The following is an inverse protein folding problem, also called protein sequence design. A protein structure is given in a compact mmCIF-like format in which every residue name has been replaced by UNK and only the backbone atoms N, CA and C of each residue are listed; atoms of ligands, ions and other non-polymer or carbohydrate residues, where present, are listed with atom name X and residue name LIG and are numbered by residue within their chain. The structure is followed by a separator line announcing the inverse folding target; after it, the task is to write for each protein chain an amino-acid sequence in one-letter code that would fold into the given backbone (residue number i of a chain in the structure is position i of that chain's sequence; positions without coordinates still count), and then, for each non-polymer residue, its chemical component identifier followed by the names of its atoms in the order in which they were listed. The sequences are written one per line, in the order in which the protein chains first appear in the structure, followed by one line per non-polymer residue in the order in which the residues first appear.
data_IF_540385494353
#
_entry.id   IF_540385494353
#
_cell.length_a   1.000
_cell.length_b   1.000
_cell.length_c   1.000
_cell.angle_alpha   90.00
_cell.angle_beta   90.00
_cell.angle_gamma   90.00
#
_symmetry.space_group_name_H-M   'P 1'
#
loop_
_entity.id
_entity.type
_entity.pdbx_description
1 polymer ?
#
# COMPACT_ATOMS: atom_id res chain seq x y z
N UNK A 1 0.64 -19.60 -3.97
CA UNK A 1 0.42 -18.28 -4.66
C UNK A 1 0.98 -17.82 -5.80
N UNK A 2 0.30 -17.36 -6.71
CA UNK A 2 1.18 -17.34 -8.17
C UNK A 2 1.74 -16.08 -7.63
N UNK A 3 3.01 -16.26 -8.37
CA UNK A 3 4.34 -15.06 -8.34
C UNK A 3 3.65 -14.15 -9.75
N UNK A 4 2.66 -13.12 -9.60
CA UNK A 4 2.00 -12.40 -10.63
C UNK A 4 3.05 -10.85 -10.23
N UNK A 5 2.94 -10.24 -11.50
CA UNK A 5 4.12 -9.37 -11.54
C UNK A 5 2.95 -8.14 -10.49
N UNK A 6 1.64 -8.57 -9.67
CA UNK A 6 1.04 -7.55 -8.49
C UNK A 6 1.87 -7.91 -7.48
N UNK A 7 2.08 -9.30 -7.23
CA UNK A 7 2.80 -9.80 -6.16
C UNK A 7 4.02 -9.34 -5.76
N UNK A 8 4.71 -9.04 -6.89
CA UNK A 8 6.35 -8.44 -7.19
C UNK A 8 6.49 -6.80 -6.57
N UNK A 9 5.50 -6.49 -7.57
CA UNK A 9 5.49 -4.74 -7.69
C UNK A 9 4.75 -4.43 -6.36
N UNK A 10 3.89 -4.59 -6.42
CA UNK A 10 2.84 -4.13 -4.72
C UNK A 10 3.25 -4.84 -3.69
N UNK A 11 3.65 -5.91 -3.25
CA UNK A 11 4.40 -6.25 -2.13
C UNK A 11 5.26 -6.63 -1.47
N UNK A 12 5.91 -7.60 -3.22
CA UNK A 12 7.85 -7.58 -2.73
C UNK A 12 8.44 -6.75 -2.31
N UNK A 13 8.40 -6.02 -3.25
CA UNK A 13 8.93 -4.64 -3.27
C UNK A 13 9.24 -3.96 -1.86
N UNK A 14 8.11 -3.13 -1.51
CA UNK A 14 7.58 -2.63 -0.18
C UNK A 14 7.96 -3.41 0.80
N UNK A 15 7.98 -4.91 1.05
CA UNK A 15 8.38 -5.44 2.10
C UNK A 15 10.07 -5.79 2.46
N UNK A 16 10.83 -5.77 1.15
CA UNK A 16 12.07 -6.07 0.69
C UNK A 16 12.70 -4.23 1.54
N UNK A 17 12.41 -3.42 1.30
CA UNK A 17 12.63 -1.91 1.56
C UNK A 17 12.34 -2.09 3.02
N UNK A 18 11.33 -2.24 3.53
CA UNK A 18 11.15 -2.15 5.08
C UNK A 18 11.07 -3.02 5.84
N UNK A 19 11.87 -4.33 5.27
CA UNK A 19 12.13 -5.47 6.36
C UNK A 19 13.95 -5.22 7.20
N UNK A 20 14.47 -3.96 6.33
CA UNK A 20 15.67 -3.50 5.94
C UNK A 20 16.32 -3.76 7.47
N UNK A 21 15.69 -2.91 8.64
CA UNK A 21 15.97 -2.73 10.25
C UNK A 21 15.83 -4.03 10.88
N UNK A 22 14.68 -4.86 10.42
CA UNK A 22 14.25 -6.01 10.62
C UNK A 22 15.84 -7.03 10.81
N UNK A 23 15.85 -7.02 9.52
CA UNK A 23 17.44 -7.86 8.66
C UNK A 23 18.75 -7.24 9.66
N UNK A 24 18.55 -5.77 9.94
CA UNK A 24 20.06 -5.41 10.72
C UNK A 24 20.55 -5.60 11.83
N UNK A 25 18.56 -5.79 13.13
CA UNK A 25 18.52 -6.52 14.20
C UNK A 25 19.15 -7.82 14.29
N UNK A 26 18.35 -8.81 13.51
CA UNK A 26 19.09 -10.03 13.24
C UNK A 26 20.57 -10.12 13.40
N UNK A 27 21.29 -9.15 12.02
CA UNK A 27 22.65 -9.43 11.69
C UNK A 27 23.31 -9.40 12.44
N UNK A 28 22.91 -7.91 13.30
CA UNK A 28 23.88 -7.85 14.56
C UNK A 28 24.03 -8.21 16.30
N UNK A 29 22.65 -8.62 16.47
CA UNK A 29 22.22 -8.89 17.64
C UNK A 29 22.79 -10.55 17.71
N UNK A 30 21.76 -11.43 17.14
CA UNK A 30 21.71 -13.37 16.72
C UNK A 30 22.72 -13.57 15.90
N UNK A 31 22.35 -12.95 14.72
CA UNK A 31 23.26 -13.96 13.11
C UNK A 31 24.75 -13.91 13.04
N UNK A 32 25.71 -13.21 13.67
CA UNK A 32 26.83 -13.44 14.31
C UNK A 32 27.55 -14.61 15.20
N UNK A 33 26.37 -14.90 16.14
CA UNK A 33 26.55 -16.11 17.33
C UNK A 33 26.29 -17.43 16.88
N UNK A 34 24.99 -17.19 15.68
CA UNK A 34 24.66 -17.75 14.92
C UNK A 34 25.01 -18.95 14.21
N UNK A 35 25.64 -17.88 13.72
CA UNK A 35 26.82 -18.25 12.16
C UNK A 35 27.80 -18.83 12.72
N UNK A 36 28.78 -18.11 13.78
CA UNK A 36 29.79 -18.96 14.78
C UNK A 36 29.52 -20.74 15.24
N UNK A 37 28.15 -20.46 15.60
CA UNK A 37 27.60 -21.77 16.36
C UNK A 37 27.71 -23.15 15.43
N UNK A 38 27.48 -22.97 13.93
CA UNK A 38 27.73 -23.44 12.85
C UNK A 38 28.53 -23.38 11.85
N UNK A 39 29.37 -22.76 12.29
CA UNK A 39 30.77 -22.58 11.15
C UNK A 39 31.39 -23.93 11.09
N UNK A 40 30.90 -24.87 11.61
CA UNK A 40 31.97 -26.17 11.26
C UNK A 40 31.74 -26.63 9.74
N UNK A 41 30.64 -26.24 9.04
CA UNK A 41 30.23 -26.57 7.78
C UNK A 41 30.42 -24.89 6.87
N UNK A 42 31.91 -24.78 6.10
CA UNK A 42 31.72 -23.21 5.70
C UNK A 42 30.61 -22.33 4.90
N UNK A 43 29.63 -23.59 4.10
CA UNK A 43 28.91 -22.43 3.63
C UNK A 43 27.41 -22.38 4.48
N UNK A 44 27.35 -23.37 5.46
CA UNK A 44 26.06 -23.11 6.39
C UNK A 44 25.73 -21.50 7.32
N UNK A 45 26.89 -20.82 7.56
CA UNK A 45 26.20 -19.60 7.85
C UNK A 45 25.97 -18.83 6.62
N UNK A 46 26.15 -19.05 5.61
CA UNK A 46 25.59 -18.16 4.28
C UNK A 46 24.44 -18.51 3.96
N UNK A 47 23.97 -19.98 4.03
CA UNK A 47 22.63 -20.15 3.83
C UNK A 47 21.78 -19.79 5.04
N UNK A 48 21.97 -19.86 6.38
CA UNK A 48 21.30 -19.52 7.48
C UNK A 48 20.93 -17.87 7.26
N UNK A 49 21.92 -16.92 6.83
CA UNK A 49 21.44 -15.38 6.77
C UNK A 49 20.70 -14.98 5.43
N UNK A 50 20.43 -15.73 4.70
CA UNK A 50 19.93 -15.29 3.32
C UNK A 50 18.09 -16.48 3.79
N UNK A 51 18.23 -17.43 4.21
CA UNK A 51 16.92 -17.83 4.56
C UNK A 51 16.16 -17.06 5.87
N UNK A 52 16.92 -16.73 6.97
CA UNK A 52 16.22 -15.85 7.73
C UNK A 52 15.76 -13.97 7.01
N UNK A 53 17.16 -13.90 6.55
CA UNK A 53 16.30 -12.51 5.73
C UNK A 53 15.25 -13.02 4.80
N UNK A 54 15.37 -14.02 3.57
CA UNK A 54 14.21 -13.97 3.15
C UNK A 54 12.86 -14.17 3.92
N UNK A 55 12.73 -14.95 4.91
CA UNK A 55 11.77 -15.36 5.92
C UNK A 55 10.66 -14.32 6.67
N UNK A 56 12.03 -13.03 6.98
CA UNK A 56 11.49 -11.84 7.43
C UNK A 56 11.03 -11.45 6.13
N UNK A 57 11.51 -10.81 4.95
CA UNK A 57 10.86 -10.33 4.38
C UNK A 57 9.59 -10.69 3.57
N UNK A 58 9.71 -12.25 3.34
CA UNK A 58 8.42 -12.88 3.33
C UNK A 58 7.27 -12.41 4.17
N UNK A 59 7.60 -12.53 5.39
CA UNK A 59 6.76 -12.21 6.45
C UNK A 59 6.03 -10.56 6.49
N UNK A 60 7.14 -9.49 5.69
CA UNK A 60 6.73 -8.43 5.91
C UNK A 60 5.73 -8.06 4.54
N UNK A 61 5.86 -9.17 3.80
CA UNK A 61 4.77 -8.66 2.61
C UNK A 61 3.59 -8.88 3.18
N UNK A 62 3.17 -10.06 4.37
CA UNK A 62 2.11 -9.79 5.02
C UNK A 62 1.45 -8.92 5.43
N UNK A 63 2.42 -8.60 6.71
CA UNK A 63 2.07 -7.28 7.46
C UNK A 63 2.19 -5.81 6.82
N UNK A 64 2.89 -5.28 6.18
CA UNK A 64 2.71 -4.12 5.31
C UNK A 64 1.32 -3.97 4.63
N UNK A 65 0.83 -5.39 3.74
CA UNK A 65 -0.88 -4.86 3.10
C UNK A 65 -1.48 -4.91 4.54
N UNK A 66 -1.70 -5.84 5.79
CA UNK A 66 -2.50 -5.66 6.49
C UNK A 66 -2.67 -4.36 7.08
N UNK A 67 -1.36 -3.51 7.58
CA UNK A 67 -0.91 -2.15 8.05
C UNK A 67 -1.86 -1.07 7.08
N UNK A 68 -1.03 -1.27 6.12
CA UNK A 68 -1.41 -0.40 4.80
C UNK A 68 -2.99 -0.19 4.91
N UNK A 69 -3.64 -1.85 4.96
CA UNK A 69 -5.47 -1.41 4.91
C UNK A 69 -6.04 -0.61 6.09
N UNK A 70 -5.48 -1.56 7.64
CA UNK A 70 -5.97 -1.03 8.37
C UNK A 70 -5.90 -0.06 8.96
N UNK A 71 -4.53 0.92 8.82
CA UNK A 71 -4.12 2.27 9.24
C UNK A 71 -4.67 3.14 8.01
N UNK A 72 -3.91 2.93 6.87
CA UNK A 72 -3.52 4.22 6.08
C UNK A 72 -4.98 3.94 5.03
N UNK A 73 -5.34 3.10 4.77
CA UNK A 73 -6.59 2.77 4.04
C UNK A 73 -8.27 3.29 4.84
N UNK A 74 -8.20 3.02 5.54
CA UNK A 74 -9.34 2.84 6.52
C UNK A 74 -9.34 4.20 6.93
N UNK A 75 -8.06 5.02 7.45
CA UNK A 75 -8.34 6.06 8.16
C UNK A 75 -8.32 7.14 7.20
N UNK A 76 -7.85 6.85 5.79
CA UNK A 76 -8.03 8.33 4.89
C UNK A 76 -8.91 8.41 4.08
N UNK A 77 -9.70 7.03 3.95
CA UNK A 77 -10.94 6.93 2.92
C UNK A 77 -12.06 5.67 3.24
N UNK A 78 -12.36 5.64 4.73
CA UNK A 78 -13.18 4.67 5.09
C UNK A 78 -13.36 3.55 4.35
N UNK A 79 -12.66 2.57 3.77
CA UNK A 79 -13.29 1.41 3.28
C UNK A 79 -14.15 1.79 1.94
N UNK A 80 -13.39 2.70 1.16
CA UNK A 80 -13.80 3.28 -0.11
C UNK A 80 -14.47 4.65 -0.33
N UNK A 81 -15.67 4.98 0.64
CA UNK A 81 -16.40 5.81 0.64
C UNK A 81 -15.56 6.67 0.31
N UNK A 82 -14.86 7.08 0.63
CA UNK A 82 -14.15 8.40 0.60
C UNK A 82 -12.94 8.60 -0.57
N UNK A 83 -12.46 7.56 -0.92
CA UNK A 83 -11.74 7.10 -2.25
C UNK A 83 -11.94 8.48 -3.67
N UNK A 84 -11.15 8.68 -4.24
CA UNK A 84 -11.39 9.45 -5.29
C UNK A 84 -12.17 9.00 -6.31
N UNK A 85 -12.29 7.58 -6.84
CA UNK A 85 -13.09 7.02 -7.41
C UNK A 85 -14.47 7.23 -7.11
N UNK A 86 -14.41 7.06 -5.81
CA UNK A 86 -16.47 7.39 -5.11
C UNK A 86 -17.02 8.74 -4.94
N UNK A 87 -15.34 10.15 -5.06
CA UNK A 87 -15.72 11.83 -4.75
C UNK A 87 -15.65 11.62 -5.84
N UNK A 88 -15.14 11.56 -7.00
CA UNK A 88 -15.09 12.35 -8.61
C UNK A 88 -16.50 12.15 -8.79
N UNK A 89 -17.79 10.88 -8.58
CA UNK A 89 -18.44 10.23 -9.31
C UNK A 89 -19.85 11.08 -8.24
N UNK A 90 -19.67 11.93 -7.20
CA UNK A 90 -20.02 12.66 -6.75
C UNK A 90 -21.53 13.64 -7.64
N UNK A 91 -22.22 13.76 -7.40
CA UNK A 91 -23.12 14.88 -8.29
C UNK A 91 -22.16 16.65 -7.99
N UNK A 92 -22.11 16.59 -6.43
CA UNK A 92 -21.54 17.71 -5.82
C UNK A 92 -20.09 18.13 -6.54
N UNK A 93 -19.54 17.10 -6.68
CA UNK A 93 -18.05 17.08 -6.87
C UNK A 93 -17.46 17.67 -8.69
N UNK A 94 -16.56 18.41 -8.48
CA UNK A 94 -15.79 19.05 -9.81
C UNK A 94 -14.76 18.40 -10.55
N UNK A 95 -13.99 17.44 -9.69
CA UNK A 95 -13.14 16.54 -10.36
C UNK A 95 -12.54 16.34 -11.97
N UNK A 96 -14.39 15.88 -12.13
CA UNK A 96 -14.58 15.33 -13.61
C UNK A 96 -15.45 16.35 -14.26
N UNK A 97 -15.47 16.88 -15.50
CA UNK A 97 -16.18 17.56 -16.49
C UNK A 97 -17.64 17.09 -16.37
N UNK A 98 -18.65 17.99 -16.21
CA UNK A 98 -19.96 17.64 -16.41
C UNK A 98 -20.50 16.60 -17.73
N UNK A 99 -19.42 16.79 -18.74
CA UNK A 99 -19.74 16.02 -20.26
C UNK A 99 -18.92 14.54 -19.69
N UNK A 100 -18.20 14.58 -19.24
CA UNK A 100 -17.29 13.08 -18.51
C UNK A 100 -18.08 12.41 -18.17
N UNK A 101 -18.68 12.78 -16.72
CA UNK A 101 -19.56 12.28 -15.90
C UNK A 101 -20.72 12.09 -16.73
N UNK A 102 -21.73 12.52 -17.12
CA UNK A 102 -22.95 11.92 -17.83
C UNK A 102 -22.55 11.24 -18.80
N UNK A 103 -21.25 10.95 -19.30
CA UNK A 103 -20.99 10.27 -20.14
C UNK A 103 -20.56 8.44 -19.18
N UNK A 104 -20.10 8.98 -18.44
CA UNK A 104 -19.57 7.55 -17.07
C UNK A 104 -21.30 7.08 -16.87
N UNK A 105 -22.04 7.99 -16.05
CA UNK A 105 -23.39 7.62 -15.41
C UNK A 105 -24.37 7.05 -17.18
N UNK A 106 -24.26 7.45 -18.16
CA UNK A 106 -25.57 6.64 -19.03
C UNK A 106 -24.84 5.23 -19.52
N UNK A 107 -23.18 5.65 -19.40
CA UNK A 107 -22.49 3.53 -19.31
C UNK A 107 -22.30 2.72 -18.15
N UNK A 108 -22.74 3.66 -16.82
CA UNK A 108 -22.83 2.27 -15.96
C UNK A 108 -24.82 2.01 -15.44
N UNK A 109 -25.57 2.92 -15.96
CA UNK A 109 -27.04 2.52 -16.45
C UNK A 109 -26.59 1.73 -17.47
N UNK A 110 -26.42 1.81 -18.98
CA UNK A 110 -26.34 0.93 -19.60
C UNK A 110 -25.37 -0.84 -19.65
N UNK A 111 -24.50 -0.63 -18.41
CA UNK A 111 -23.66 -1.68 -18.39
C UNK A 111 -24.15 -2.54 -17.51
N UNK A 112 -24.56 -1.96 -16.49
CA UNK A 112 -24.81 -2.63 -14.94
C UNK A 112 -26.60 -2.20 -14.63
N UNK A 113 -27.47 -1.58 -15.32
CA UNK A 113 -28.69 -1.24 -14.77
C UNK A 113 -28.30 -0.62 -13.46
N UNK A 114 -27.06 0.29 -13.26
CA UNK A 114 -26.85 1.03 -11.81
C UNK A 114 -27.25 2.72 -12.09
N UNK A 115 -28.00 3.01 -11.59
CA UNK A 115 -28.01 4.88 -11.52
C UNK A 115 -27.30 5.44 -10.45
N UNK A 116 -26.82 6.70 -10.73
CA UNK A 116 -26.13 6.96 -9.74
C UNK A 116 -26.62 8.40 -8.95
N UNK A 117 -25.87 8.46 -7.90
CA UNK A 117 -27.08 9.46 -6.63
C UNK A 117 -27.14 10.66 -7.87
N UNK A 118 -28.58 11.00 -7.53
CA UNK A 118 -28.90 12.84 -8.03
C UNK A 118 -28.37 13.65 -6.72
N UNK A 119 -28.16 14.81 -7.17
CA UNK A 119 -27.90 15.81 -5.71
C UNK A 119 -28.72 16.12 -4.90
N UNK A 120 -29.91 15.71 -5.13
CA UNK A 120 -30.99 15.76 -3.78
C UNK A 120 -31.30 14.68 -3.17
N UNK A 121 -30.51 13.57 -4.06
CA UNK A 121 -30.23 11.95 -3.42
C UNK A 121 -29.23 11.89 -2.44
N UNK A 122 -28.05 12.79 -3.02
CA UNK A 122 -26.95 13.26 -2.11
C UNK A 122 -27.10 13.98 -0.91
N UNK A 123 -27.90 15.12 -1.08
CA UNK A 123 -27.98 16.10 0.09
C UNK A 123 -29.37 15.25 1.19
N UNK A 124 -29.94 14.24 0.74
CA UNK A 124 -30.37 13.38 1.61
C UNK A 124 -29.97 12.62 2.56
N UNK A 125 -29.43 11.88 1.94
CA UNK A 125 -28.45 11.05 2.10
C UNK A 125 -26.99 10.36 1.96
N UNK A 126 -26.13 11.25 2.22
CA UNK A 126 -24.53 11.34 1.49
C UNK A 126 -23.88 10.04 1.59
N UNK A 127 -24.36 9.20 2.86
CA UNK A 127 -23.37 8.15 2.88
C UNK A 127 -23.87 6.98 1.77
N UNK A 128 -25.30 6.72 1.87
CA UNK A 128 -25.68 5.95 0.79
C UNK A 128 -25.37 6.06 -0.27
N UNK A 129 -25.15 7.77 -0.46
CA UNK A 129 -25.08 7.82 -1.81
C UNK A 129 -23.41 7.28 -2.60
N UNK A 130 -23.01 7.48 -1.33
CA UNK A 130 -21.51 6.92 -1.52
C UNK A 130 -21.09 5.33 -1.88
N UNK A 131 -21.99 4.60 -1.31
CA UNK A 131 -22.20 3.07 -1.35
C UNK A 131 -22.83 2.79 -2.68
N UNK A 132 -24.01 3.52 -2.76
CA UNK A 132 -24.16 3.12 -4.19
C UNK A 132 -23.15 3.23 -5.09
N UNK A 133 -22.08 4.27 -5.32
CA UNK A 133 -21.39 4.75 -5.95
C UNK A 133 -20.33 3.88 -5.73
N UNK A 134 -19.53 3.33 -4.63
CA UNK A 134 -18.71 2.30 -4.09
C UNK A 134 -19.17 0.89 -4.70
N UNK A 135 -20.47 0.73 -4.91
CA UNK A 135 -21.22 -0.38 -5.87
C UNK A 135 -20.73 -0.66 -7.30
N UNK A 136 -21.06 0.52 -8.15
CA UNK A 136 -20.92 0.69 -9.40
C UNK A 136 -19.50 0.80 -9.52
N UNK A 137 -18.90 1.36 -8.81
CA UNK A 137 -17.11 1.72 -9.13
C UNK A 137 -16.55 -0.20 -9.15
N UNK A 138 -17.26 -0.69 -8.19
CA UNK A 138 -17.18 -2.11 -8.04
C UNK A 138 -17.51 -2.95 -9.41
N UNK A 139 -18.01 -2.97 -9.88
CA UNK A 139 -18.77 -2.85 -11.08
C UNK A 139 -17.89 -2.95 -12.42
N UNK A 140 -17.22 -1.35 -12.65
CA UNK A 140 -16.35 -1.05 -13.61
C UNK A 140 -14.94 -1.56 -13.54
N UNK A 141 -14.40 -1.75 -11.89
CA UNK A 141 -13.35 -2.80 -11.71
C UNK A 141 -13.18 -4.06 -12.60
N UNK A 142 -14.48 -4.71 -12.00
CA UNK A 142 -14.65 -5.56 -13.21
C UNK A 142 -14.51 -5.71 -14.71
N UNK A 143 -15.29 -5.05 -14.94
CA UNK A 143 -15.35 -5.17 -16.35
C UNK A 143 -14.17 -4.71 -17.06
N UNK A 144 -13.16 -3.66 -16.16
CA UNK A 144 -11.58 -3.28 -16.72
C UNK A 144 -10.56 -4.07 -16.08
N UNK A 145 -10.91 -5.87 -15.50
CA UNK A 145 -9.76 -6.58 -14.95
C UNK A 145 -8.88 -6.60 -15.65
N UNK A 146 -8.69 -6.64 -16.99
CA UNK A 146 -8.10 -7.32 -18.13
C UNK A 146 -7.26 -5.90 -18.86
N UNK A 147 -7.34 -4.89 -18.41
CA UNK A 147 -6.98 -3.66 -18.78
C UNK A 147 -5.32 -3.53 -17.91
N UNK A 148 -4.17 -3.54 -19.07
CA UNK A 148 -2.90 -3.26 -18.74
C UNK A 148 -2.77 -2.59 -17.79
N UNK A 149 -3.47 -1.28 -18.24
CA UNK A 149 -2.98 0.56 -18.24
C UNK A 149 -3.53 0.52 -16.33
N UNK A 150 -4.84 0.54 -16.39
CA UNK A 150 -5.22 0.29 -15.26
C UNK A 150 -4.43 -0.71 -14.43
N UNK A 151 -4.21 -1.86 -14.62
CA UNK A 151 -3.46 -2.71 -13.93
C UNK A 151 -2.09 -2.11 -13.48
N UNK A 152 -1.40 -1.47 -14.05
CA UNK A 152 0.09 -0.49 -13.79
C UNK A 152 -0.65 -0.11 -12.46
N UNK A 153 -1.17 1.01 -12.81
CA UNK A 153 -1.06 2.21 -11.55
C UNK A 153 -2.31 1.33 -10.50
N UNK A 154 -2.55 0.23 -10.51
CA UNK A 154 -3.37 -0.71 -9.42
C UNK A 154 -1.79 -1.07 -8.44
N UNK A 155 -0.79 -1.01 -9.52
CA UNK A 155 0.33 -1.67 -9.10
C UNK A 155 1.10 -0.67 -7.70
N UNK A 156 1.00 0.71 -8.55
CA UNK A 156 1.81 1.78 -7.95
C UNK A 156 0.95 2.07 -6.41
N UNK A 157 -0.75 2.16 -6.46
CA UNK A 157 -1.49 2.44 -5.46
C UNK A 157 -0.90 1.69 -4.74
N UNK A 158 -1.08 0.33 -4.88
CA UNK A 158 -0.99 -1.25 -3.61
C UNK A 158 0.89 -0.75 -3.68
N UNK A 159 1.92 -0.47 -4.48
CA UNK A 159 2.82 0.12 -3.75
C UNK A 159 3.09 0.34 -2.20
N UNK A 160 2.13 1.79 -2.74
CA UNK A 160 2.26 3.50 -1.73
C UNK A 160 1.69 2.65 -0.84
N UNK A 161 0.63 2.30 -0.66
CA UNK A 161 -0.44 1.57 0.64
C UNK A 161 1.00 0.32 1.62
N UNK A 162 1.07 -0.20 1.07
CA UNK A 162 1.89 -1.24 1.64
C UNK A 162 3.11 -1.15 2.35
N UNK A 163 4.22 -0.11 1.33
CA UNK A 163 5.13 0.83 1.65
C UNK A 163 4.89 1.26 2.76
N UNK A 164 3.95 2.47 2.77
CA UNK A 164 3.13 3.05 4.04
C UNK A 164 3.05 2.20 5.24
N UNK A 165 2.57 1.26 4.92
CA UNK A 165 2.10 0.15 6.03
C UNK A 165 3.71 -0.18 7.32
N UNK A 166 4.64 -1.00 5.78
CA UNK A 166 5.61 -1.05 6.24
C UNK A 166 6.47 -0.01 6.56
N UNK A 167 6.16 1.14 6.56
CA UNK A 167 6.86 2.50 7.44
C UNK A 167 6.60 2.16 8.75
N UNK A 168 5.72 1.37 8.98
CA UNK A 168 5.14 1.53 11.00
C UNK A 168 6.20 0.71 11.30
N UNK A 169 6.10 -0.34 10.57
CA UNK A 169 6.55 -1.53 11.26
C UNK A 169 8.63 -1.36 11.12
N UNK A 170 9.01 -0.91 10.02
CA UNK A 170 10.23 -0.24 9.66
C UNK A 170 10.64 0.56 11.04
N UNK A 171 9.88 1.84 11.59
CA UNK A 171 10.01 2.48 12.82
C UNK A 171 9.88 1.92 13.86
N UNK A 172 9.02 0.87 14.32
CA UNK A 172 9.38 0.42 15.43
C UNK A 172 10.51 -0.33 15.30
N UNK A 173 10.85 -1.38 14.46
CA UNK A 173 12.52 -1.99 14.42
C UNK A 173 13.37 -0.63 14.46
N UNK A 174 13.54 0.19 13.63
CA UNK A 174 14.26 1.64 14.29
C UNK A 174 14.06 1.80 15.48
N UNK A 175 13.22 2.02 15.98
CA UNK A 175 13.12 3.02 17.84
C UNK A 175 14.06 1.56 18.79
N UNK A 176 13.41 -0.10 18.02
CA UNK A 176 14.15 -1.04 19.13
C UNK A 176 15.29 -1.54 18.84
N UNK A 177 16.02 -1.03 17.11
CA UNK A 177 17.59 -1.01 17.05
C UNK A 177 18.26 0.02 18.21
N UNK A 178 17.77 1.26 18.20
CA UNK A 178 18.48 2.24 18.83
C UNK A 178 18.44 1.99 20.49
N UNK A 179 17.40 1.49 21.17
CA UNK A 179 17.32 1.23 22.19
C UNK A 179 18.27 0.41 22.57
N UNK A 180 18.34 -1.23 21.41
CA UNK A 180 19.64 -2.17 21.83
C UNK A 180 20.80 -1.76 21.84
N UNK A 181 21.06 -1.01 20.34
CA UNK A 181 22.42 -0.74 19.71
C UNK A 181 23.01 0.68 20.52
N UNK A 182 22.08 1.34 21.19
CA UNK A 182 22.73 2.42 22.41
C UNK A 182 23.01 1.97 23.55
N UNK A 183 22.25 1.19 24.34
CA UNK A 183 22.17 0.91 25.94
C UNK A 183 22.74 -0.65 26.18
N UNK A 184 22.35 -1.61 25.34
CA UNK A 184 22.77 -3.38 25.51
C UNK A 184 24.14 -4.13 24.68
N UNK A 185 23.79 -3.56 23.40
CA UNK A 185 24.93 -4.10 22.69
C UNK A 185 25.38 -2.81 21.92
N UNK A 186 26.15 -1.83 22.44
CA UNK A 186 26.53 -0.62 21.73
C UNK A 186 27.18 -0.71 20.70
N UNK A 187 26.59 -0.08 19.30
CA UNK A 187 27.22 -0.63 18.10
C UNK A 187 27.05 0.40 17.03
N UNK A 188 27.67 1.35 17.08
CA UNK A 188 27.76 2.81 16.81
C UNK A 188 27.17 2.76 15.21
N UNK A 189 28.09 1.98 13.99
CA UNK A 189 26.92 1.96 12.75
C UNK A 189 26.23 1.29 13.19
N UNK A 190 25.56 0.75 13.24
CA UNK A 190 24.20 0.29 13.36
C UNK A 190 23.02 1.15 13.80
N UNK A 191 23.78 2.11 15.22
CA UNK A 191 22.96 2.94 15.94
C UNK A 191 22.54 3.83 14.64
N UNK A 192 23.45 4.39 13.75
CA UNK A 192 23.71 5.83 12.91
C UNK A 192 22.73 5.18 11.92
N UNK A 193 22.79 4.13 11.32
CA UNK A 193 21.81 3.28 10.68
C UNK A 193 20.41 3.54 11.04
N UNK A 194 20.06 2.96 11.50
CA UNK A 194 18.74 3.01 12.48
C UNK A 194 18.11 4.28 12.55
N UNK A 195 18.90 5.29 13.24
CA UNK A 195 18.53 6.72 13.20
C UNK A 195 18.28 7.51 11.95
N UNK A 196 18.95 6.95 10.50
CA UNK A 196 19.16 7.64 9.44
C UNK A 196 17.79 6.95 8.94
N UNK A 197 17.40 5.56 8.83
CA UNK A 197 16.44 4.81 8.66
C UNK A 197 14.80 5.08 9.23
N UNK A 198 15.21 5.20 10.66
CA UNK A 198 13.78 5.94 11.35
C UNK A 198 13.43 7.20 10.89
N UNK A 199 14.36 8.38 10.12
CA UNK A 199 14.18 9.58 10.23
C UNK A 199 13.07 8.86 8.62
N UNK A 200 13.72 8.49 7.63
CA UNK A 200 13.41 7.98 5.97
C UNK A 200 12.00 7.75 6.41
N UNK A 201 11.61 6.90 7.27
CA UNK A 201 10.67 6.08 7.51
C UNK A 201 9.32 6.92 7.74
N UNK A 202 9.98 8.04 9.04
CA UNK A 202 8.97 8.82 9.51
C UNK A 202 8.70 9.76 8.33
N UNK A 203 9.28 10.42 7.62
CA UNK A 203 8.95 11.38 6.69
C UNK A 203 7.75 10.50 5.73
N UNK A 204 8.02 9.43 4.98
CA UNK A 204 6.76 8.84 4.32
C UNK A 204 5.77 8.72 5.60
N UNK A 205 5.57 8.18 6.69
CA UNK A 205 4.60 8.29 7.37
C UNK A 205 3.81 10.12 7.52
N UNK A 206 4.84 10.36 7.59
CA UNK A 206 4.04 12.59 7.52
C UNK A 206 3.59 12.38 6.45
N UNK A 207 3.98 12.14 5.12
CA UNK A 207 3.55 12.11 3.91
C UNK A 207 2.71 10.87 3.41
N UNK A 208 2.18 10.52 4.33
CA UNK A 208 1.37 9.53 4.27
C UNK A 208 -0.34 9.59 3.20
N UNK A 209 -0.71 10.85 4.05
CA UNK A 209 -2.15 11.17 3.06
C UNK A 209 -2.09 11.95 1.47
N UNK A 210 -0.82 12.65 1.49
CA UNK A 210 -0.62 13.03 0.03
C UNK A 210 -0.69 12.03 -0.89
N UNK A 211 0.89 11.22 -0.59
CA UNK A 211 0.71 10.24 -0.99
C UNK A 211 -0.35 9.23 -1.36
N UNK A 212 -1.20 8.84 -0.81
CA UNK A 212 -2.17 7.98 -0.85
C UNK A 212 -3.19 8.47 -1.88
N UNK A 213 -3.40 10.00 -1.54
CA UNK A 213 -4.73 10.69 -2.41
C UNK A 213 -4.13 11.01 -3.76
N UNK A 214 -2.45 11.40 -3.76
CA UNK A 214 -2.15 11.36 -5.32
C UNK A 214 -1.99 10.17 -6.03
N UNK A 215 -1.71 9.12 -5.41
CA UNK A 215 -1.97 7.71 -6.62
C UNK A 215 -3.41 7.42 -6.50
N UNK A 216 -4.59 7.68 -5.38
CA UNK A 216 -5.61 7.00 -5.51
C UNK A 216 -6.51 7.95 -6.54
N UNK A 217 -6.06 9.54 -7.01
CA UNK A 217 -6.38 10.40 -7.71
C UNK A 217 -6.16 9.54 -9.43
N UNK A 218 -4.88 9.09 -9.33
CA UNK A 218 -4.51 8.50 -10.75
C UNK A 218 -4.73 7.29 -11.04
N UNK A 219 -5.02 7.08 -10.49
CA UNK A 219 -6.14 5.36 -10.86
C UNK A 219 -7.50 5.89 -11.10
N UNK A 220 -7.91 6.65 -10.05
CA UNK A 220 -9.32 6.89 -10.48
C UNK A 220 -9.82 7.62 -11.86
N UNK A 221 -8.88 8.74 -12.72
CA UNK A 221 -8.76 8.92 -13.41
C UNK A 221 -8.39 8.13 -14.47
N UNK A 222 -7.75 7.18 -14.76
CA UNK A 222 -7.35 5.79 -15.62
C UNK A 222 -8.36 4.79 -16.01
N UNK A 223 -9.06 4.57 -14.19
CA UNK A 223 -9.96 3.71 -14.51
C UNK A 223 -11.44 4.12 -15.27
N UNK A 224 -11.92 5.76 -14.51
CA UNK A 224 -12.61 6.26 -15.85
C UNK A 224 -12.47 6.38 -17.08
N UNK A 225 -10.99 6.47 -17.74
CA UNK A 225 -10.98 6.60 -19.28
C UNK A 225 -11.15 5.34 -19.95
N UNK A 226 -10.41 4.52 -19.16
CA UNK A 226 -10.55 2.91 -19.56
C UNK A 226 -11.91 2.63 -19.73
N UNK A 227 -12.50 2.43 -18.54
CA UNK A 227 -13.87 2.13 -18.52
C UNK A 227 -14.66 2.76 -19.49
N UNK A 228 -14.81 4.07 -19.92
CA UNK A 228 -15.15 4.93 -21.28
C UNK A 228 -15.02 3.98 -22.54
N UNK A 229 -13.82 3.38 -22.65
CA UNK A 229 -12.81 2.91 -23.90
C UNK A 229 -13.84 1.21 -23.73
N UNK A 230 -14.11 0.79 -23.05
CA UNK A 230 -14.41 -1.15 -22.78
C UNK A 230 -16.02 -1.11 -23.12
#
# INVERSE_FOLDING_TARGET
MKVNKYYLRARLFPAMLTAIPAILLYYFLIGTKLADAVNFVITLPVILHVSISAALVYSFTLLNRFLGIEIFQKLYFNDELYMPTTNFLLASNDALSSVMKTKIKQKIHRDFDIRLPSLQQEQQDAHQSRKQIVFAVSQMRNKTRGNELLLQHNYEYGFIRNFLGGCVFALIACSVNILIFKNYFPHPFALKVSLALGIFYLIFILLSKWLMKRHGNIYAKVLFEQYLQS
#
